data_IF_313785393797
#
_entry.id   IF_313785393797
#
_cell.length_a   1.000
_cell.length_b   1.000
_cell.length_c   1.000
_cell.angle_alpha   90.00
_cell.angle_beta   90.00
_cell.angle_gamma   90.00
#
_symmetry.space_group_name_H-M   'P 1'
#
loop_
_entity.id
_entity.type
_entity.pdbx_description
1 polymer ?
#
# COMPACT_ATOMS: atom_id res chain seq x y z
N UNK A 1 -4.69 4.64 7.97
CA UNK A 1 -4.86 4.54 6.69
C UNK A 1 -6.37 3.75 6.19
N UNK A 2 -7.56 3.85 5.67
CA UNK A 2 -8.21 3.36 5.00
C UNK A 2 -8.23 2.48 4.30
N UNK A 3 -8.93 1.31 3.52
CA UNK A 3 -8.53 1.02 2.15
C UNK A 3 -8.83 1.44 1.35
N UNK A 4 -9.75 2.46 0.97
CA UNK A 4 -9.61 3.36 -0.36
C UNK A 4 -8.94 4.50 -0.73
N UNK A 5 -8.00 4.51 0.55
CA UNK A 5 -6.69 5.73 0.09
C UNK A 5 -5.70 4.45 -0.35
N UNK A 6 -5.39 3.26 0.40
CA UNK A 6 -5.04 2.61 -0.22
C UNK A 6 -4.52 1.82 -1.42
N UNK A 7 -5.40 1.97 -1.95
CA UNK A 7 -5.98 1.84 -2.77
C UNK A 7 -5.53 3.01 -4.14
N UNK A 8 -6.19 4.16 -3.54
CA UNK A 8 -6.17 5.28 -4.29
C UNK A 8 -4.14 5.24 -4.30
N UNK A 9 -3.41 5.32 -3.07
CA UNK A 9 -1.99 5.01 -3.41
C UNK A 9 -1.52 4.52 -4.33
N UNK A 10 -1.87 3.07 -4.72
CA UNK A 10 -1.69 1.97 -5.45
C UNK A 10 -1.52 2.56 -6.94
N UNK A 11 -3.25 3.01 -6.95
CA UNK A 11 -3.67 4.08 -8.54
C UNK A 11 -2.79 4.79 -8.86
N UNK A 12 -2.05 5.98 -7.74
CA UNK A 12 -1.53 6.80 -8.01
C UNK A 12 -0.30 6.71 -8.52
N UNK A 13 0.44 5.60 -8.11
CA UNK A 13 1.65 5.18 -8.56
C UNK A 13 2.15 4.24 -9.82
N UNK A 14 0.82 3.86 -10.37
CA UNK A 14 0.46 2.42 -11.32
C UNK A 14 1.55 1.57 -10.46
N UNK A 15 0.65 0.79 -9.33
CA UNK A 15 1.03 -0.39 -8.64
C UNK A 15 0.23 -1.09 -8.78
N UNK A 16 -0.07 -2.63 -9.44
CA UNK A 16 -0.69 -3.34 -8.98
C UNK A 16 -0.68 -4.29 -7.88
N UNK A 17 -0.90 -5.02 -7.06
CA UNK A 17 -0.73 -5.75 -5.67
C UNK A 17 0.29 -6.27 -5.65
N UNK A 18 1.24 -6.84 -6.75
CA UNK A 18 1.87 -7.73 -6.38
C UNK A 18 3.00 -6.95 -6.41
N UNK A 19 3.20 -5.43 -7.04
CA UNK A 19 4.26 -4.47 -7.01
C UNK A 19 4.53 -3.81 -6.06
N UNK A 20 3.18 -3.27 -5.25
CA UNK A 20 2.46 -2.84 -4.09
C UNK A 20 3.50 -3.38 -2.94
N UNK A 21 2.67 -5.26 -2.94
CA UNK A 21 3.52 -5.89 -1.48
C UNK A 21 5.35 -6.00 -1.86
N UNK A 22 5.58 -6.00 -2.93
CA UNK A 22 7.03 -6.19 -2.94
C UNK A 22 7.68 -4.78 -2.66
N UNK A 23 6.90 -3.52 -3.09
CA UNK A 23 7.83 -2.36 -2.29
C UNK A 23 7.41 -2.10 -1.12
N UNK A 24 6.39 -2.43 -0.31
CA UNK A 24 6.40 -2.68 0.94
C UNK A 24 6.87 -3.66 1.85
N UNK A 25 7.81 -4.44 1.28
CA UNK A 25 7.74 -5.77 1.85
C UNK A 25 6.97 -6.79 2.56
N UNK A 26 5.73 -6.82 2.26
CA UNK A 26 4.78 -7.62 2.88
C UNK A 26 4.20 -8.77 1.73
N UNK A 27 3.57 -9.87 2.27
CA UNK A 27 2.98 -11.01 1.32
C UNK A 27 1.87 -10.19 0.91
N UNK A 28 1.68 -10.64 -0.40
CA UNK A 28 0.21 -10.72 -1.39
C UNK A 28 -0.84 -10.45 -0.28
N UNK A 29 -1.20 -11.77 -0.06
CA UNK A 29 -2.58 -11.81 1.12
C UNK A 29 -2.45 -11.27 1.78
N UNK A 30 -1.40 -10.52 2.40
CA UNK A 30 -1.29 -9.84 3.44
C UNK A 30 -1.83 -7.95 2.66
N UNK A 31 -1.80 -7.49 1.84
CA UNK A 31 -2.31 -6.40 1.19
C UNK A 31 -3.35 -7.01 0.67
N UNK A 32 -3.88 -7.43 0.49
CA UNK A 32 -5.10 -8.02 0.18
C UNK A 32 -5.91 -8.09 1.42
N UNK A 33 -5.82 -8.15 2.36
CA UNK A 33 -6.62 -8.00 3.59
C UNK A 33 -6.91 -6.87 3.84
N UNK A 34 -5.35 -6.02 4.05
CA UNK A 34 -5.72 -4.28 4.08
C UNK A 34 -6.76 -3.66 3.20
N UNK A 35 -6.53 -4.35 1.56
CA UNK A 35 -7.20 -3.58 0.77
C UNK A 35 -8.92 -3.51 1.00
N UNK A 36 -9.40 -5.36 1.37
CA UNK A 36 -10.57 -5.78 1.57
C UNK A 36 -11.01 -5.25 2.67
N UNK A 37 -10.06 -4.85 4.02
CA UNK A 37 -10.26 -4.24 5.37
C UNK A 37 -10.86 -5.05 6.05
N UNK A 38 -10.68 -6.44 5.58
CA UNK A 38 -10.63 -7.72 6.90
C UNK A 38 -9.03 -6.99 8.25
N UNK A 39 -8.55 -6.41 7.61
CA UNK A 39 -7.32 -6.03 8.60
C UNK A 39 -7.23 -4.47 8.66
N UNK A 40 -6.90 -4.11 9.63
CA UNK A 40 -6.71 -2.96 9.59
C UNK A 40 -5.52 -2.09 9.13
N UNK A 41 -4.85 -1.26 8.66
CA UNK A 41 -3.87 -0.69 7.99
C UNK A 41 -2.53 -0.27 9.15
N UNK A 42 -1.84 -0.53 9.48
CA UNK A 42 -1.21 0.05 10.24
C UNK A 42 -0.04 0.94 10.27
N UNK A 43 0.30 0.88 11.10
CA UNK A 43 0.93 2.86 11.03
C UNK A 43 2.21 2.71 10.06
N UNK A 44 2.78 1.98 10.16
CA UNK A 44 4.36 1.19 9.58
C UNK A 44 3.67 1.25 7.84
N UNK A 45 2.75 0.86 7.71
CA UNK A 45 2.32 0.64 6.29
C UNK A 45 2.15 2.22 5.98
N UNK A 46 1.66 2.68 6.58
CA UNK A 46 1.23 4.43 6.13
C UNK A 46 2.28 5.34 6.00
N UNK A 47 3.41 5.15 6.56
CA UNK A 47 4.89 5.67 6.43
C UNK A 47 5.55 5.09 5.46
N UNK A 48 5.27 3.86 4.93
CA UNK A 48 6.33 3.25 3.77
C UNK A 48 5.63 3.36 2.88
N UNK A 49 4.46 3.72 2.80
CA UNK A 49 3.06 4.52 1.55
C UNK A 49 3.93 6.07 1.41
N UNK A 50 4.30 6.80 2.50
CA UNK A 50 4.28 8.50 2.50
C UNK A 50 5.52 8.25 1.88
N UNK A 51 6.77 7.07 2.43
CA UNK A 51 8.13 7.53 1.98
C UNK A 51 8.06 6.65 0.39
N UNK A 52 7.27 6.23 -0.05
CA UNK A 52 7.36 5.47 -1.80
C UNK A 52 6.85 6.70 -2.24
N UNK A 53 5.91 6.80 -2.07
CA UNK A 53 4.90 8.34 -2.94
C UNK A 53 6.26 9.45 -2.88
N UNK A 54 7.19 9.63 -1.91
CA UNK A 54 8.03 11.14 -1.78
C UNK A 54 9.53 10.18 -3.16
N UNK A 55 9.51 8.87 -3.06
CA UNK A 55 10.53 8.55 -4.13
C UNK A 55 9.80 8.07 -5.44
N UNK A 56 8.69 8.16 -5.48
CA UNK A 56 8.55 7.64 -7.06
C UNK A 56 7.74 9.18 -7.23
N UNK A 57 7.01 9.90 -6.88
CA UNK A 57 7.11 11.17 -7.54
C UNK A 57 7.82 12.08 -7.37
N UNK A 58 8.00 12.20 -8.64
CA UNK A 58 8.70 13.61 -9.29
C UNK A 58 8.39 14.36 -9.73
#
# INVERSE_FOLDING_TARGET
MNPSQLKHWMDSLGFNKVKASKELGIARFTLDGYLNGKQPVPRYIELACEALSLRWKR
#
